data_IF_609639770679
#
_entry.id   IF_609639770679
#
_cell.length_a   1.000
_cell.length_b   1.000
_cell.length_c   1.000
_cell.angle_alpha   90.00
_cell.angle_beta   90.00
_cell.angle_gamma   90.00
#
_symmetry.space_group_name_H-M   'P 1'
#
loop_
_entity.id
_entity.type
_entity.pdbx_description
1 polymer ?
#
# COMPACT_ATOMS: atom_id res chain seq x y z
N UNK A 1 -8.63 -13.63 0.64
CA UNK A 1 -9.82 -13.10 0.76
C UNK A 1 -9.94 -12.46 2.22
N UNK A 2 -9.40 -11.91 2.86
CA UNK A 2 -9.89 -11.85 4.58
C UNK A 2 -10.96 -10.58 4.58
N UNK A 3 -11.73 -11.55 4.74
CA UNK A 3 -13.23 -10.82 4.93
C UNK A 3 -13.12 -9.95 6.20
N UNK A 4 -13.08 -8.60 6.29
CA UNK A 4 -13.28 -8.04 7.27
C UNK A 4 -14.55 -7.91 7.11
N UNK A 5 -15.46 -8.52 7.96
CA UNK A 5 -17.26 -8.14 7.96
C UNK A 5 -16.76 -8.19 9.63
N UNK A 6 -16.61 -6.34 9.98
CA UNK A 6 -16.75 -6.60 11.19
C UNK A 6 -17.52 -5.33 11.04
N UNK A 7 -18.76 -5.71 11.06
CA UNK A 7 -19.84 -4.86 11.35
C UNK A 7 -19.15 -3.67 12.81
N UNK A 8 -19.47 -2.46 12.60
CA UNK A 8 -18.93 -1.82 14.07
C UNK A 8 -19.26 -1.84 14.87
N UNK A 9 -18.82 -2.25 16.02
CA UNK A 9 -19.44 -2.32 17.47
C UNK A 9 -19.63 -0.86 17.70
N UNK A 10 -20.62 -0.37 18.14
CA UNK A 10 -21.09 0.73 19.01
C UNK A 10 -20.42 1.36 19.95
N UNK A 11 -18.76 0.53 20.74
CA UNK A 11 -18.24 0.37 21.82
C UNK A 11 -17.03 1.27 21.81
N UNK A 12 -16.60 1.55 20.72
CA UNK A 12 -15.24 1.77 20.55
C UNK A 12 -15.15 3.18 19.77
N UNK A 13 -16.14 3.90 19.57
CA UNK A 13 -15.82 5.27 18.15
C UNK A 13 -15.25 4.82 16.78
N UNK A 14 -14.83 3.53 16.66
CA UNK A 14 -14.62 3.47 14.92
C UNK A 14 -15.63 2.95 14.53
N UNK A 15 -14.80 3.54 13.28
CA UNK A 15 -16.57 3.43 11.94
C UNK A 15 -15.39 2.81 10.16
N UNK A 16 -16.24 2.08 9.74
CA UNK A 16 -15.98 1.42 8.68
C UNK A 16 -16.78 1.97 7.51
N UNK A 17 -16.30 2.18 6.52
CA UNK A 17 -16.92 2.58 5.61
C UNK A 17 -16.51 1.95 4.07
N UNK A 18 -17.25 2.01 3.10
CA UNK A 18 -16.80 1.35 1.52
C UNK A 18 -16.48 2.76 0.94
N UNK A 19 -16.67 3.99 0.57
CA UNK A 19 -16.50 4.82 0.33
C UNK A 19 -15.62 6.00 0.79
N UNK A 20 -14.74 6.57 -0.50
CA UNK A 20 -13.88 7.51 -0.06
C UNK A 20 -14.21 8.57 0.74
N UNK A 21 -13.52 9.45 1.42
CA UNK A 21 -14.08 10.37 2.67
C UNK A 21 -13.53 11.72 1.53
N UNK A 22 -14.44 12.00 0.68
CA UNK A 22 -14.54 12.78 -0.71
C UNK A 22 -14.15 14.35 -0.47
N UNK A 23 -14.93 14.55 0.63
CA UNK A 23 -14.95 15.78 1.07
C UNK A 23 -13.43 16.26 2.34
N UNK A 24 -12.98 15.25 2.87
CA UNK A 24 -11.58 15.11 3.62
C UNK A 24 -10.51 15.22 2.64
N UNK A 25 -10.82 14.33 1.24
CA UNK A 25 -9.65 14.12 0.54
C UNK A 25 -9.59 15.96 -0.27
N UNK A 26 -10.58 16.31 -0.29
CA UNK A 26 -10.72 17.74 -1.20
C UNK A 26 -9.70 18.70 0.16
N UNK A 27 -10.11 18.63 0.93
CA UNK A 27 -9.27 19.57 2.17
C UNK A 27 -8.11 19.60 2.42
N UNK A 28 -7.79 17.80 1.98
CA UNK A 28 -6.33 17.70 1.96
C UNK A 28 -5.54 18.06 0.92
N UNK A 29 -6.11 17.93 -0.38
CA UNK A 29 -5.62 18.64 -1.57
C UNK A 29 -5.49 19.82 -1.29
N UNK A 30 -6.27 21.04 -0.97
CA UNK A 30 -6.45 22.23 -0.86
C UNK A 30 -5.49 22.56 0.55
N UNK A 31 -5.30 22.23 1.44
CA UNK A 31 -3.59 22.21 2.51
C UNK A 31 -2.23 21.72 1.77
N UNK A 32 -2.37 20.53 0.79
CA UNK A 32 -1.79 20.51 -0.11
C UNK A 32 -0.54 21.55 -0.82
N UNK A 33 -1.92 22.14 -1.61
CA UNK A 33 -1.68 23.48 -2.17
C UNK A 33 -0.67 24.73 -1.75
N UNK A 34 -1.46 24.84 -0.84
CA UNK A 34 -0.76 26.08 0.62
C UNK A 34 0.23 25.81 1.13
N UNK A 35 0.27 24.76 1.50
CA UNK A 35 1.44 24.58 2.42
C UNK A 35 3.04 24.05 1.19
N UNK A 36 2.43 23.49 0.06
CA UNK A 36 3.46 23.85 -1.13
C UNK A 36 4.02 25.26 -1.08
N UNK A 37 3.44 25.81 -1.24
CA UNK A 37 3.47 27.18 -1.40
C UNK A 37 4.67 28.14 -0.55
N UNK A 38 3.41 28.01 0.75
CA UNK A 38 4.83 28.35 2.07
C UNK A 38 5.59 28.22 2.14
N UNK A 39 6.05 26.52 2.09
CA UNK A 39 7.37 25.52 2.41
C UNK A 39 8.11 26.04 1.36
N UNK A 40 8.07 26.49 0.29
CA UNK A 40 8.55 27.18 -0.32
C UNK A 40 9.43 28.75 -0.30
N UNK A 41 9.17 28.88 0.89
CA UNK A 41 10.03 30.66 1.32
C UNK A 41 10.80 30.00 2.23
N UNK A 42 11.81 31.08 2.28
CA UNK A 42 13.03 30.93 3.13
C UNK A 42 12.36 31.31 4.54
N UNK A 43 12.01 30.07 5.73
CA UNK A 43 11.31 30.24 6.71
C UNK A 43 11.97 29.24 7.45
N UNK A 44 13.49 29.78 8.47
CA UNK A 44 13.98 28.57 9.23
C UNK A 44 13.15 28.59 10.51
N UNK A 45 12.12 27.65 10.57
CA UNK A 45 11.05 27.59 12.31
C UNK A 45 11.15 26.67 12.49
N UNK A 46 10.70 26.23 13.89
CA UNK A 46 10.84 24.64 14.56
C UNK A 46 9.06 24.13 13.57
N UNK A 47 8.46 25.25 13.48
CA UNK A 47 7.37 25.30 13.20
C UNK A 47 7.39 24.97 11.38
N UNK A 48 8.21 25.20 10.73
CA UNK A 48 8.61 24.71 9.45
C UNK A 48 8.75 23.18 9.38
N UNK A 49 9.86 22.62 9.79
CA UNK A 49 9.44 20.91 10.06
C UNK A 49 8.20 20.21 10.28
N UNK A 50 8.05 20.73 11.41
CA UNK A 50 6.61 20.07 11.39
C UNK A 50 5.54 20.07 10.46
N UNK A 51 5.28 21.20 9.35
CA UNK A 51 4.37 21.40 8.51
C UNK A 51 4.81 20.59 7.39
N UNK A 52 6.18 20.42 7.12
CA UNK A 52 7.32 19.55 6.06
C UNK A 52 6.53 18.05 6.44
N UNK A 53 6.82 17.93 7.35
CA UNK A 53 6.52 16.35 7.51
C UNK A 53 5.03 16.11 7.46
N UNK A 54 3.69 17.25 7.86
CA UNK A 54 2.15 16.87 7.84
C UNK A 54 2.39 17.00 6.09
N UNK A 55 3.18 17.91 5.50
CA UNK A 55 2.93 17.73 3.86
C UNK A 55 3.21 16.86 3.25
N UNK A 56 4.48 15.89 3.79
CA UNK A 56 4.56 14.36 3.11
C UNK A 56 3.45 13.52 3.33
N UNK A 57 2.99 13.20 4.66
CA UNK A 57 2.09 12.50 5.05
C UNK A 57 1.04 12.86 4.26
N UNK A 58 0.21 14.52 4.35
CA UNK A 58 -0.86 14.64 3.45
C UNK A 58 -0.77 14.21 1.96
N UNK A 59 0.43 14.19 0.88
CA UNK A 59 0.66 13.81 0.14
C UNK A 59 0.90 12.67 -0.27
N UNK A 60 1.49 12.20 0.57
CA UNK A 60 1.97 10.29 0.73
C UNK A 60 0.22 9.92 0.45
N UNK A 61 -0.55 10.30 1.56
CA UNK A 61 -2.37 9.70 1.73
C UNK A 61 -2.99 9.79 0.58
N UNK A 62 -2.84 11.41 -0.06
CA UNK A 62 -3.74 11.74 -1.32
C UNK A 62 -3.26 11.19 -2.59
N UNK A 63 -1.51 10.96 -2.74
CA UNK A 63 -1.57 9.64 -3.76
C UNK A 63 -2.44 8.01 -3.73
N UNK A 64 -2.22 7.67 -2.47
CA UNK A 64 -3.10 6.54 -2.41
C UNK A 64 -4.56 7.02 -2.42
N UNK A 65 -5.48 7.96 -2.18
CA UNK A 65 -6.95 8.09 -2.72
C UNK A 65 -6.65 7.98 -4.16
N UNK A 66 -6.08 8.38 -5.14
CA UNK A 66 -6.26 8.54 -6.83
C UNK A 66 -6.43 6.85 -6.92
N UNK A 67 -5.52 6.00 -6.34
CA UNK A 67 -5.89 4.39 -6.55
C UNK A 67 -7.07 3.84 -6.16
N UNK A 68 -8.09 4.51 -5.37
CA UNK A 68 -8.73 4.30 -4.52
C UNK A 68 -10.42 3.62 -5.35
N UNK A 69 -10.38 2.30 -5.32
CA UNK A 69 -11.62 1.81 -6.04
C UNK A 69 -12.29 0.60 -4.88
N UNK A 70 -13.13 0.17 -5.40
CA UNK A 70 -14.12 -0.90 -4.83
C UNK A 70 -13.23 -2.00 -4.02
N UNK A 71 -11.69 -2.16 -4.54
CA UNK A 71 -11.18 -2.74 -3.13
C UNK A 71 -10.53 -2.21 -2.18
N UNK A 72 -10.64 -1.16 -1.64
CA UNK A 72 -10.44 -0.12 -0.75
C UNK A 72 -11.86 -0.12 -0.10
N UNK A 73 -11.27 0.42 1.52
CA UNK A 73 -12.19 1.11 2.50
C UNK A 73 -11.66 1.64 3.41
N UNK A 74 -12.53 2.47 4.13
CA UNK A 74 -11.47 3.93 5.12
C UNK A 74 -12.44 3.45 6.38
N UNK A 75 -11.45 3.35 7.45
CA UNK A 75 -11.53 3.24 8.86
C UNK A 75 -11.44 4.61 8.88
N UNK A 76 -11.87 5.29 9.93
CA UNK A 76 -12.51 6.32 10.54
C UNK A 76 -11.93 5.83 12.35
N UNK A 77 -11.17 6.11 13.17
CA UNK A 77 -11.13 5.99 14.41
C UNK A 77 -11.16 7.55 15.11
N UNK A 78 -12.67 7.91 16.01
CA UNK A 78 -12.65 9.31 16.65
C UNK A 78 -13.03 8.87 17.92
N UNK A 79 -11.35 8.32 18.89
CA UNK A 79 -11.20 8.18 20.46
C UNK A 79 -10.46 9.37 20.82
N UNK A 80 -9.67 9.90 20.63
CA UNK A 80 -8.94 11.06 20.87
C UNK A 80 -8.29 11.90 20.05
N UNK A 81 -7.27 11.27 19.01
CA UNK A 81 -6.86 11.70 17.70
C UNK A 81 -7.87 10.91 16.68
N UNK A 82 -8.68 12.22 15.42
CA UNK A 82 -9.28 11.47 14.43
C UNK A 82 -8.02 10.68 13.49
N UNK A 83 -8.04 9.25 13.59
CA UNK A 83 -7.49 8.76 12.30
C UNK A 83 -8.07 8.42 11.41
N UNK A 84 -7.70 8.82 9.74
CA UNK A 84 -8.25 8.45 9.07
C UNK A 84 -7.75 7.13 8.12
N UNK A 85 -7.60 6.28 8.06
CA UNK A 85 -6.93 5.02 7.27
C UNK A 85 -7.62 4.75 6.19
N UNK A 86 -7.24 4.86 4.82
CA UNK A 86 -7.02 4.28 3.55
C UNK A 86 -6.88 2.41 3.21
N UNK A 87 -8.13 1.73 3.27
CA UNK A 87 -7.42 0.17 3.65
C UNK A 87 -7.59 -0.81 2.05
N UNK A 88 -6.50 -0.86 1.99
CA UNK A 88 -6.52 -1.92 0.49
C UNK A 88 -6.88 -3.17 0.79
N UNK A 89 -7.65 -3.84 0.48
CA UNK A 89 -8.11 -5.30 0.81
C UNK A 89 -7.70 -6.31 -0.14
N UNK A 90 -7.87 -5.25 -1.89
CA UNK A 90 -6.97 -6.45 -2.49
C UNK A 90 -6.23 -5.65 -3.44
N UNK A 91 -4.58 -5.45 -3.26
CA UNK A 91 -3.97 -4.78 -3.87
C UNK A 91 -3.22 -5.75 -5.70
N UNK A 92 -4.34 -6.66 -6.07
CA UNK A 92 -3.66 -7.34 -6.62
C UNK A 92 -4.20 -6.71 -8.10
N UNK A 93 -4.93 -6.04 -8.25
CA UNK A 93 -5.08 -5.23 -9.90
C UNK A 93 -4.05 -3.90 -9.83
N UNK A 94 -3.44 -3.61 -8.69
CA UNK A 94 -2.42 -2.41 -8.95
C UNK A 94 -0.90 -2.94 -8.95
N UNK A 95 -0.87 -4.35 -8.42
CA UNK A 95 0.07 -4.91 -8.55
C UNK A 95 -0.01 -5.36 -10.02
N UNK A 96 -1.16 -5.98 -10.41
CA UNK A 96 -0.84 -6.66 -12.24
C UNK A 96 -0.12 -5.26 -13.32
N UNK A 97 -0.95 -4.16 -12.88
CA UNK A 97 -0.62 -3.32 -13.30
C UNK A 97 1.03 -2.74 -13.85
N UNK A 98 1.06 -2.52 -12.30
CA UNK A 98 2.21 -2.47 -11.93
C UNK A 98 2.95 -3.22 -12.65
N UNK A 99 3.22 -4.38 -13.08
CA UNK A 99 3.56 -5.49 -13.26
C UNK A 99 4.20 -5.75 -14.82
N UNK A 100 3.07 -5.69 -15.60
CA UNK A 100 2.20 -4.66 -17.29
C UNK A 100 3.34 -3.91 -17.79
N UNK A 101 3.61 -3.07 -16.53
CA UNK A 101 4.84 -1.53 -17.47
C UNK A 101 6.33 -2.86 -17.77
N UNK A 102 6.63 -3.63 -17.65
CA UNK A 102 7.52 -4.22 -17.79
C UNK A 102 7.70 -5.57 -18.66
N UNK A 103 8.68 -6.01 -19.69
CA UNK A 103 8.80 -7.47 -20.19
C UNK A 103 8.42 -8.87 -19.45
N UNK A 104 9.20 -8.34 -18.39
CA UNK A 104 9.31 -9.45 -17.03
C UNK A 104 8.93 -9.11 -15.53
N UNK A 105 8.61 -10.00 -14.79
CA UNK A 105 8.74 -9.34 -13.56
C UNK A 105 9.07 -10.68 -12.39
N UNK A 106 10.34 -11.15 -11.66
CA UNK A 106 10.76 -11.63 -10.56
C UNK A 106 10.74 -11.07 -9.31
N UNK A 107 9.78 -12.09 -8.58
CA UNK A 107 9.23 -12.16 -7.61
C UNK A 107 9.93 -13.16 -6.36
N UNK A 108 10.97 -12.42 -5.68
CA UNK A 108 11.78 -12.64 -4.75
C UNK A 108 11.25 -12.72 -3.70
N UNK A 109 10.98 -14.17 -2.31
CA UNK A 109 10.84 -14.33 -1.18
C UNK A 109 11.53 -15.36 -0.51
N UNK A 110 11.84 -14.60 0.41
CA UNK A 110 12.52 -15.95 1.78
C UNK A 110 11.63 -16.31 2.28
N UNK A 111 10.37 -16.42 2.31
CA UNK A 111 9.45 -16.52 3.67
C UNK A 111 8.10 -17.34 3.05
N UNK A 112 7.53 -17.04 1.83
CA UNK A 112 6.83 -17.80 1.21
C UNK A 112 7.01 -18.99 0.48
N UNK A 113 6.69 -20.12 1.76
CA UNK A 113 6.73 -21.73 1.85
C UNK A 113 4.65 -21.73 2.02
N UNK A 114 4.47 -22.09 1.22
CA UNK A 114 4.07 -22.61 0.09
C UNK A 114 3.96 -21.32 -1.04
N UNK A 115 4.82 -21.55 -2.26
CA UNK A 115 4.90 -20.49 -3.31
C UNK A 115 3.20 -20.53 -3.76
N UNK A 116 2.42 -21.18 -3.91
CA UNK A 116 0.64 -21.10 -3.94
C UNK A 116 0.24 -20.24 -3.35
N UNK A 117 0.62 -19.79 -2.12
CA UNK A 117 -0.31 -18.39 -0.98
C UNK A 117 0.66 -17.22 -2.24
N UNK A 118 1.67 -17.28 -2.83
CA UNK A 118 2.15 -15.77 -3.69
C UNK A 118 0.93 -15.87 -4.98
N UNK A 119 1.12 -17.09 -5.20
CA UNK A 119 0.52 -17.26 -6.64
C UNK A 119 -1.54 -17.13 -6.41
N UNK A 120 -1.87 -17.36 -5.34
CA UNK A 120 -3.25 -16.97 -4.83
C UNK A 120 -3.42 -15.30 -4.93
N UNK A 121 -2.82 -14.84 -4.54
CA UNK A 121 -2.55 -13.57 -4.12
C UNK A 121 -2.17 -12.77 -5.51
N UNK A 122 -1.01 -13.57 -6.51
CA UNK A 122 -1.25 -12.85 -7.91
C UNK A 122 -1.76 -13.47 -8.67
N UNK A 123 -2.83 -12.85 -9.04
CA UNK A 123 -3.85 -13.44 -9.82
C UNK A 123 -3.62 -13.43 -11.75
N UNK A 124 -2.48 -13.77 -12.00
CA UNK A 124 -2.32 -14.49 -13.29
C UNK A 124 -2.09 -15.83 -13.16
N UNK A 125 -3.18 -16.32 -13.83
CA UNK A 125 -3.26 -18.09 -14.42
C UNK A 125 -2.66 -18.55 -14.89
N UNK A 126 -1.49 -18.23 -15.74
CA UNK A 126 -0.46 -19.18 -16.44
C UNK A 126 0.58 -18.04 -16.89
N UNK A 127 1.84 -19.10 -16.95
CA UNK A 127 3.04 -18.48 -17.26
C UNK A 127 4.11 -18.04 -16.31
N UNK A 128 4.30 -18.79 -14.86
CA UNK A 128 5.54 -18.50 -13.61
C UNK A 128 6.57 -19.67 -14.04
N UNK A 129 7.55 -19.38 -13.93
CA UNK A 129 8.31 -20.48 -13.33
C UNK A 129 8.71 -20.28 -12.22
N UNK A 130 8.67 -21.49 -11.61
CA UNK A 130 9.37 -21.15 -9.89
C UNK A 130 11.04 -21.52 -9.71
N UNK A 131 11.85 -20.43 -9.18
CA UNK A 131 13.01 -21.36 -9.01
C UNK A 131 13.54 -21.33 -7.55
N UNK A 132 13.97 -22.55 -7.26
CA UNK A 132 14.82 -22.10 -5.81
C UNK A 132 15.98 -22.11 -5.80
N UNK A 133 16.38 -21.10 -5.15
CA UNK A 133 18.01 -20.22 -5.25
C UNK A 133 18.50 -20.88 -4.27
N UNK A 134 19.56 -21.88 -4.12
CA UNK A 134 20.10 -21.95 -3.14
C UNK A 134 21.02 -20.79 -2.44
N UNK A 135 21.08 -20.33 -1.47
CA UNK A 135 22.08 -18.88 -0.84
C UNK A 135 22.55 -19.51 0.12
N UNK A 136 24.05 -19.60 -0.21
CA UNK A 136 25.17 -19.83 1.01
C UNK A 136 25.35 -18.95 2.33
N UNK A 137 24.90 -18.87 3.16
CA UNK A 137 25.10 -17.93 4.05
C UNK A 137 26.96 -18.64 4.57
N UNK A 138 27.79 -17.99 4.76
CA UNK A 138 29.33 -18.05 5.01
C UNK A 138 29.47 -19.11 6.65
N UNK A 139 28.16 -19.56 7.00
CA UNK A 139 28.21 -20.13 8.26
C UNK A 139 27.81 -21.71 8.46
N UNK A 140 27.38 -22.72 6.91
CA UNK A 140 27.38 -23.58 6.68
C UNK A 140 26.10 -23.96 6.78
N UNK A 141 24.78 -22.93 7.12
CA UNK A 141 23.70 -23.04 7.05
C UNK A 141 22.98 -22.62 5.71
N UNK A 142 22.75 -23.65 4.77
CA UNK A 142 21.37 -23.86 3.81
C UNK A 142 20.27 -23.05 3.87
N UNK A 143 20.31 -21.53 3.88
CA UNK A 143 18.40 -21.24 3.00
C UNK A 143 18.42 -21.10 1.78
N UNK A 144 17.57 -21.72 1.36
CA UNK A 144 16.66 -21.52 0.16
C UNK A 144 15.80 -20.25 0.10
N UNK A 145 15.66 -19.61 -0.75
CA UNK A 145 15.00 -18.77 -1.46
C UNK A 145 14.78 -19.26 -2.25
N UNK A 146 13.23 -18.84 -2.81
CA UNK A 146 12.36 -19.01 -3.84
C UNK A 146 12.17 -17.82 -4.62
N UNK A 147 12.44 -18.11 -5.92
CA UNK A 147 12.10 -16.63 -6.87
C UNK A 147 11.03 -17.22 -8.20
N UNK A 148 10.47 -15.98 -8.56
CA UNK A 148 8.82 -16.43 -9.57
C UNK A 148 9.46 -15.62 -10.43
N UNK A 149 9.75 -16.22 -11.30
CA UNK A 149 9.56 -15.62 -12.64
C UNK A 149 8.57 -15.12 -13.31
N UNK A 150 7.70 -14.43 -14.08
CA UNK A 150 6.69 -14.23 -14.74
C UNK A 150 7.35 -12.84 -16.61
N UNK A 151 6.88 -13.78 -17.34
CA UNK A 151 7.31 -13.54 -18.41
C UNK A 151 6.07 -13.02 -19.40
N UNK A 152 6.19 -11.75 -19.70
CA UNK A 152 4.98 -11.01 -19.87
C UNK A 152 4.79 -11.31 -21.98
N UNK A 153 3.41 -11.95 -22.29
CA UNK A 153 3.53 -11.55 -24.01
C UNK A 153 3.60 -10.74 -24.32
N UNK A 154 4.30 -10.30 -25.36
CA UNK A 154 4.77 -9.51 -25.89
C UNK A 154 3.04 -8.61 -27.02
#
# INVERSE_FOLDING_TARGET
MLEISKEVTSETGEWVQKEALKSFNEKVYAFQEVAQEWLGKEISTDTHQAVLELFFEARSYGKIAEFYDEHYQTLVEAKKDTQIKQLCLDPSKLLAERMELGTGSILFSATFFPARLLYKITWRKNGYESIELPFAISDGTLTSFNAILYRYPL
#
